data_IF_844653186052
#
_entry.id   IF_844653186052
#
_cell.length_a   1.000
_cell.length_b   1.000
_cell.length_c   1.000
_cell.angle_alpha   90.00
_cell.angle_beta   90.00
_cell.angle_gamma   90.00
#
_symmetry.space_group_name_H-M   'P 1'
#
loop_
_entity.id
_entity.type
_entity.pdbx_description
1 polymer ?
#
# COMPACT_ATOMS: atom_id res chain seq x y z
N UNK A 1 18.77 32.93 9.31
CA UNK A 1 17.60 32.29 9.19
C UNK A 1 17.18 31.19 8.40
N UNK A 2 17.78 29.79 9.10
CA UNK A 2 18.30 28.64 8.21
C UNK A 2 16.64 28.21 7.42
N UNK A 3 16.78 28.16 5.81
CA UNK A 3 15.46 28.09 5.07
C UNK A 3 15.06 26.66 5.50
N UNK A 4 15.18 25.72 7.21
CA UNK A 4 15.04 24.11 7.71
C UNK A 4 13.30 24.34 7.93
N UNK A 5 12.24 23.33 7.00
CA UNK A 5 10.81 23.07 6.82
C UNK A 5 10.82 22.58 8.41
N UNK A 6 9.49 23.71 9.34
CA UNK A 6 8.81 23.41 10.28
C UNK A 6 8.50 21.72 9.92
N UNK A 7 8.80 20.72 9.37
CA UNK A 7 8.75 19.12 10.09
C UNK A 7 10.31 18.85 9.81
N UNK A 8 11.68 19.28 9.42
CA UNK A 8 12.70 19.44 10.09
C UNK A 8 13.21 19.98 11.43
N UNK A 9 12.57 21.08 11.58
CA UNK A 9 12.86 21.44 13.35
C UNK A 9 11.95 20.56 13.80
N UNK A 10 10.62 20.39 13.81
CA UNK A 10 9.77 19.08 14.83
C UNK A 10 10.46 18.08 15.09
N UNK A 11 11.73 17.18 13.85
CA UNK A 11 12.62 16.23 14.10
C UNK A 11 13.93 16.65 14.79
N UNK A 12 14.84 17.91 14.47
CA UNK A 12 15.35 18.33 15.57
C UNK A 12 15.44 18.29 17.02
N UNK A 13 14.37 19.35 17.52
CA UNK A 13 13.63 19.78 18.69
C UNK A 13 13.21 18.15 19.38
N UNK A 14 12.60 17.15 18.27
CA UNK A 14 12.21 15.61 19.32
C UNK A 14 13.21 15.52 19.84
N UNK A 15 12.89 13.75 20.80
CA UNK A 15 13.99 13.39 21.43
C UNK A 15 14.87 12.52 20.04
N UNK A 16 15.87 12.44 19.97
CA UNK A 16 16.89 11.86 19.21
C UNK A 16 17.09 10.22 19.54
N UNK A 17 16.19 9.83 19.19
CA UNK A 17 15.71 7.98 19.26
C UNK A 17 15.75 7.18 17.95
N UNK A 18 16.10 6.04 17.85
CA UNK A 18 16.25 5.16 16.87
C UNK A 18 14.79 4.95 15.93
N UNK A 19 13.32 4.83 17.38
CA UNK A 19 12.75 5.16 16.87
C UNK A 19 11.94 6.29 16.65
N UNK A 20 10.58 6.91 15.33
CA UNK A 20 9.65 8.03 15.49
C UNK A 20 9.19 8.54 17.00
N UNK A 21 8.86 9.43 17.38
CA UNK A 21 8.78 9.63 18.61
C UNK A 21 7.35 9.40 18.69
N UNK A 22 6.77 8.82 17.45
CA UNK A 22 5.08 8.55 17.45
C UNK A 22 5.50 6.89 18.64
N UNK A 23 6.33 6.53 18.62
CA UNK A 23 6.45 5.06 19.27
C UNK A 23 6.57 4.74 20.50
N UNK A 24 6.90 6.07 21.48
CA UNK A 24 7.42 6.04 22.61
C UNK A 24 8.10 4.98 23.50
N UNK A 25 9.60 4.77 22.46
CA UNK A 25 10.39 3.61 22.79
C UNK A 25 10.07 2.11 22.56
N UNK A 26 9.00 1.66 21.85
CA UNK A 26 8.36 0.70 21.50
C UNK A 26 9.04 0.28 20.64
N UNK A 27 10.32 -0.13 20.22
CA UNK A 27 11.10 -0.37 18.99
C UNK A 27 10.61 -1.74 18.13
N UNK A 28 9.66 -2.80 18.91
CA UNK A 28 9.14 -3.50 18.50
C UNK A 28 7.89 -3.27 17.49
N UNK A 29 6.98 -2.35 17.84
CA UNK A 29 5.96 -1.34 17.37
C UNK A 29 6.57 -0.68 15.70
N UNK A 30 7.85 -0.67 15.96
CA UNK A 30 8.45 -0.08 15.09
C UNK A 30 8.31 -1.03 13.57
N UNK A 31 9.16 -2.19 13.79
CA UNK A 31 9.14 -3.42 13.52
C UNK A 31 8.30 -4.02 12.76
N UNK A 32 6.87 -4.33 13.47
CA UNK A 32 5.88 -4.63 12.87
C UNK A 32 5.47 -3.48 12.09
N UNK A 33 4.82 -2.10 12.04
CA UNK A 33 4.34 -1.23 11.65
C UNK A 33 5.49 -1.31 9.85
N UNK A 34 6.91 -1.23 10.20
CA UNK A 34 8.06 -1.29 8.92
C UNK A 34 7.81 -2.52 7.90
N UNK A 35 7.55 -3.75 8.71
CA UNK A 35 7.11 -4.80 7.81
C UNK A 35 5.77 -4.67 7.35
N UNK A 36 5.08 -4.52 7.93
CA UNK A 36 3.22 -4.59 7.75
C UNK A 36 3.46 -3.84 6.88
N UNK A 37 3.95 -1.92 6.51
CA UNK A 37 3.72 -1.42 5.59
C UNK A 37 4.60 -1.84 4.25
N UNK A 38 5.71 -2.29 4.44
CA UNK A 38 6.44 -2.96 3.86
C UNK A 38 5.96 -3.87 2.49
N UNK A 39 5.34 -4.83 2.97
CA UNK A 39 4.60 -6.28 2.92
C UNK A 39 3.15 -5.75 2.13
N UNK A 40 2.51 -4.54 2.39
CA UNK A 40 1.35 -4.36 1.89
C UNK A 40 1.73 -3.69 0.36
N UNK A 41 2.42 -3.11 0.62
CA UNK A 41 3.37 -2.20 -0.45
C UNK A 41 3.24 -3.19 -1.92
N UNK A 42 4.44 -4.22 -1.66
CA UNK A 42 5.07 -5.26 -2.10
C UNK A 42 4.01 -5.92 -2.70
N UNK A 43 2.69 -6.64 -1.95
CA UNK A 43 1.51 -7.08 -2.26
C UNK A 43 0.79 -6.58 -3.19
N UNK A 44 0.55 -5.12 -3.10
CA UNK A 44 -0.24 -4.24 -3.78
C UNK A 44 0.08 -4.40 -4.98
N UNK A 45 1.86 -4.10 -5.42
CA UNK A 45 2.39 -3.93 -6.53
C UNK A 45 2.19 -4.83 -7.04
N UNK A 46 2.22 -6.38 -6.72
CA UNK A 46 2.26 -7.40 -7.12
C UNK A 46 1.06 -7.69 -8.02
N UNK A 47 -0.34 -7.46 -6.96
CA UNK A 47 -2.02 -7.16 -7.97
C UNK A 47 -2.34 -6.41 -8.68
N UNK A 48 -1.75 -5.25 -8.65
CA UNK A 48 -1.60 -4.07 -9.94
C UNK A 48 -1.21 -4.82 -11.19
N UNK A 49 0.51 -5.27 -10.99
CA UNK A 49 0.75 -5.70 -12.25
C UNK A 49 0.32 -6.75 -12.84
N UNK A 50 -0.49 -7.70 -11.70
CA UNK A 50 -1.16 -8.98 -12.19
C UNK A 50 -2.42 -8.38 -12.78
N UNK A 51 -3.15 -7.60 -12.31
CA UNK A 51 -4.69 -6.90 -13.06
C UNK A 51 -4.06 -6.07 -13.93
N UNK A 52 -3.28 -5.50 -13.99
CA UNK A 52 -2.63 -4.29 -15.20
C UNK A 52 -2.55 -5.66 -16.15
N UNK A 53 -1.95 -6.48 -16.10
CA UNK A 53 -1.60 -7.50 -17.08
C UNK A 53 -2.60 -7.94 -18.02
N UNK A 54 -3.19 -8.97 -16.88
CA UNK A 54 -4.57 -9.49 -18.06
C UNK A 54 -5.28 -7.70 -18.01
N UNK A 55 -5.46 -7.03 -18.01
CA UNK A 55 -5.96 -6.37 -18.80
C UNK A 55 -5.70 -5.81 -20.34
N UNK A 56 -4.30 -5.90 -20.30
CA UNK A 56 -3.42 -5.20 -21.35
C UNK A 56 -3.61 -6.92 -22.06
N UNK A 57 -3.96 -7.74 -21.55
CA UNK A 57 -3.82 -9.30 -22.34
C UNK A 57 -4.92 -9.71 -22.97
N UNK A 58 -6.05 -9.12 -22.31
CA UNK A 58 -7.52 -9.35 -22.70
C UNK A 58 -8.41 -8.37 -23.03
N UNK A 59 -7.50 -7.26 -23.33
CA UNK A 59 -8.01 -5.65 -23.70
C UNK A 59 -8.96 -5.62 -25.53
N UNK A 60 -9.08 -7.01 -26.28
CA UNK A 60 -9.51 -6.74 -27.36
C UNK A 60 -10.94 -7.80 -26.77
N UNK A 61 -11.23 -8.55 -25.58
CA UNK A 61 -11.96 -9.31 -25.20
C UNK A 61 -13.09 -7.86 -24.23
N UNK A 62 -12.28 -7.59 -23.42
CA UNK A 62 -12.93 -7.03 -22.25
C UNK A 62 -13.59 -5.28 -23.11
N UNK A 63 -14.76 -5.66 -23.29
CA UNK A 63 -15.54 -4.28 -23.42
C UNK A 63 -15.24 -3.16 -21.99
N UNK A 64 -15.66 -2.08 -22.71
CA UNK A 64 -15.32 -0.69 -21.35
C UNK A 64 -16.82 -0.65 -21.00
N UNK A 65 -17.39 -0.75 -19.69
CA UNK A 65 -18.16 -1.15 -18.55
C UNK A 65 -18.85 -2.33 -18.80
N UNK A 66 -17.65 -3.67 -19.06
CA UNK A 66 -17.92 -4.83 -18.60
C UNK A 66 -17.96 -5.53 -17.05
N UNK A 67 -18.46 -6.07 -16.68
CA UNK A 67 -17.88 -6.78 -15.61
C UNK A 67 -17.29 -7.02 -14.81
N UNK A 68 -15.84 -7.66 -16.08
CA UNK A 68 -14.76 -7.92 -16.16
C UNK A 68 -14.15 -6.87 -15.88
N UNK A 69 -14.33 -5.83 -16.86
CA UNK A 69 -13.38 -4.43 -16.60
C UNK A 69 -13.57 -3.83 -15.03
N UNK A 70 -15.04 -3.62 -14.41
CA UNK A 70 -15.17 -3.01 -13.48
C UNK A 70 -14.20 -3.58 -12.34
N UNK A 71 -14.59 -4.85 -12.42
CA UNK A 71 -13.78 -5.79 -11.25
C UNK A 71 -12.66 -5.54 -11.30
N UNK A 72 -11.59 -5.51 -12.39
CA UNK A 72 -10.38 -5.24 -12.60
C UNK A 72 -10.07 -3.37 -12.14
N UNK A 73 -10.89 -2.05 -12.16
CA UNK A 73 -10.96 -1.44 -12.04
C UNK A 73 -10.70 -1.21 -10.79
N UNK A 74 -11.89 -1.56 -10.19
CA UNK A 74 -12.23 -1.87 -8.89
C UNK A 74 -10.90 -2.36 -7.52
N UNK A 75 -10.28 -3.20 -7.65
CA UNK A 75 -8.77 -3.87 -7.64
C UNK A 75 -7.69 -3.13 -7.71
N UNK A 76 -7.41 -2.55 -9.11
CA UNK A 76 -7.03 -1.57 -9.15
C UNK A 76 -6.74 -0.55 -8.50
N UNK A 77 -7.70 0.27 -8.04
CA UNK A 77 -8.03 1.51 -7.02
C UNK A 77 -7.33 1.06 -5.89
N UNK A 78 -8.67 0.04 -5.33
CA UNK A 78 -8.05 -0.44 -4.34
C UNK A 78 -6.65 -1.01 -3.92
N UNK A 79 -6.16 -1.59 -4.78
CA UNK A 79 -4.64 -2.03 -4.40
C UNK A 79 -3.49 -0.38 -4.50
N UNK A 80 -3.51 0.21 -5.57
CA UNK A 80 -3.14 1.74 -5.84
C UNK A 80 -3.19 2.50 -4.26
N UNK A 81 -4.38 2.69 -4.51
CA UNK A 81 -4.50 3.64 -2.85
C UNK A 81 -3.63 2.91 -1.22
N UNK A 82 -3.50 1.62 -1.84
CA UNK A 82 -3.21 0.33 -0.37
C UNK A 82 -1.49 0.91 -0.14
N UNK A 83 -1.41 0.75 -1.85
CA UNK A 83 0.27 0.70 -2.16
C UNK A 83 0.96 1.96 -1.74
N UNK A 84 0.34 3.28 -2.12
CA UNK A 84 0.85 4.48 -2.21
C UNK A 84 0.59 5.00 -0.98
N UNK A 85 -0.10 4.29 -0.42
CA UNK A 85 -0.20 4.91 1.32
C UNK A 85 0.85 3.97 2.23
N UNK A 86 0.68 2.86 1.94
CA UNK A 86 1.72 1.88 2.54
C UNK A 86 3.10 2.36 2.24
N UNK A 87 3.21 2.56 1.09
CA UNK A 87 4.82 2.94 0.31
C UNK A 87 5.31 4.29 1.13
N UNK A 88 4.10 4.78 1.30
CA UNK A 88 5.12 6.03 1.36
C UNK A 88 5.11 6.36 3.26
N UNK A 89 4.12 5.32 3.49
CA UNK A 89 4.73 5.17 5.36
C UNK A 89 6.05 4.34 4.90
N UNK A 90 6.37 3.05 4.68
CA UNK A 90 7.51 2.52 4.64
C UNK A 90 8.72 3.64 4.37
N UNK A 91 8.60 3.94 3.18
CA UNK A 91 9.66 5.13 3.07
C UNK A 91 10.04 6.39 4.21
N UNK A 92 9.03 6.40 4.75
CA UNK A 92 9.34 7.33 6.03
C UNK A 92 9.55 6.67 7.09
N UNK A 93 9.52 4.99 7.55
CA UNK A 93 9.74 4.49 8.51
C UNK A 93 11.15 3.84 7.86
N UNK A 94 11.76 3.31 6.66
CA UNK A 94 12.90 3.14 6.13
C UNK A 94 13.77 4.37 6.30
N UNK A 95 13.85 5.54 5.85
CA UNK A 95 14.24 6.84 5.67
C UNK A 95 14.74 7.85 7.09
N UNK A 96 13.85 7.09 8.24
CA UNK A 96 14.16 7.36 9.71
C UNK A 96 15.60 7.85 9.70
N UNK A 97 16.16 8.96 10.06
CA UNK A 97 17.62 9.21 10.44
C UNK A 97 17.55 10.17 11.52
N UNK A 98 17.27 10.07 12.81
CA UNK A 98 17.37 11.28 13.60
C UNK A 98 18.55 12.49 13.73
N UNK A 99 19.40 11.85 13.00
CA UNK A 99 20.79 12.61 12.97
C UNK A 99 20.90 13.58 11.55
N UNK A 100 19.70 13.21 10.70
CA UNK A 100 19.50 13.70 9.40
C UNK A 100 18.22 14.38 9.47
N UNK A 101 17.92 15.75 10.01
CA UNK A 101 16.28 15.96 10.48
C UNK A 101 15.90 16.27 8.94
N UNK A 102 16.56 16.94 8.06
CA UNK A 102 16.43 17.59 6.93
C UNK A 102 16.04 16.44 5.66
N UNK A 103 16.54 15.67 5.64
CA UNK A 103 16.34 14.34 5.14
C UNK A 103 14.94 13.76 5.80
N UNK A 104 14.85 13.02 7.09
CA UNK A 104 13.80 12.84 7.77
C UNK A 104 12.37 13.44 7.77
N UNK A 105 12.03 14.94 7.35
CA UNK A 105 11.53 16.42 7.12
C UNK A 105 10.89 15.69 6.12
N UNK A 106 11.96 15.89 4.92
CA UNK A 106 11.42 15.97 3.69
C UNK A 106 10.23 14.16 3.55
N UNK A 107 10.75 12.86 3.93
CA UNK A 107 10.01 11.87 3.96
C UNK A 107 8.72 11.78 4.57
N UNK A 108 8.48 12.66 5.80
CA UNK A 108 7.51 12.84 6.40
C UNK A 108 6.01 13.85 5.62
N UNK A 109 6.80 15.00 5.28
CA UNK A 109 6.09 15.71 4.12
C UNK A 109 5.51 15.27 2.79
N UNK A 110 6.70 14.57 2.48
CA UNK A 110 6.25 13.87 0.98
C UNK A 110 4.57 12.58 1.50
N UNK A 111 4.90 12.06 2.56
CA UNK A 111 3.86 11.12 2.78
C UNK A 111 2.66 11.97 3.09
N UNK A 112 2.67 12.95 3.70
CA UNK A 112 1.21 13.97 3.83
C UNK A 112 0.78 14.45 2.44
N UNK A 113 1.24 14.40 1.35
CA UNK A 113 1.24 15.15 -0.12
C UNK A 113 0.59 13.54 -0.72
N UNK A 114 1.02 12.42 -0.64
CA UNK A 114 0.56 11.16 -1.21
C UNK A 114 -0.62 10.68 -0.27
N UNK A 115 -0.93 10.57 0.83
CA UNK A 115 -2.20 10.30 1.85
C UNK A 115 -2.99 10.90 1.19
N UNK A 116 -3.70 12.12 0.42
CA UNK A 116 -5.25 12.64 -0.11
C UNK A 116 -4.95 11.43 -1.47
N UNK A 117 -4.01 11.57 -2.41
CA UNK A 117 -3.88 10.67 -3.10
C UNK A 117 -4.32 9.26 -2.80
N UNK A 118 -3.79 8.66 -2.20
CA UNK A 118 -4.40 7.58 -1.78
C UNK A 118 -5.95 7.07 -1.39
N UNK A 119 -5.80 8.20 -0.14
CA UNK A 119 -7.87 8.74 -0.44
C UNK A 119 -8.47 8.82 -1.39
N UNK A 120 -8.13 9.57 -2.26
CA UNK A 120 -8.89 10.03 -3.19
C UNK A 120 -9.02 8.23 -4.41
N UNK A 121 -7.97 7.57 -4.25
CA UNK A 121 -8.60 6.34 -5.35
C UNK A 121 -9.53 5.28 -4.41
N UNK A 122 -9.51 5.17 -3.26
CA UNK A 122 -9.79 4.62 -2.54
C UNK A 122 -11.68 4.69 -2.28
N UNK A 123 -11.85 6.11 -2.07
CA UNK A 123 -12.89 6.87 -2.10
C UNK A 123 -14.19 6.64 -3.95
N UNK A 124 -12.65 6.74 -4.61
CA UNK A 124 -13.05 6.58 -6.18
C UNK A 124 -13.33 5.12 -6.27
N UNK A 125 -12.59 4.30 -5.54
CA UNK A 125 -13.30 2.80 -5.57
C UNK A 125 -13.72 2.36 -5.36
N UNK A 126 -14.62 2.86 -3.94
CA UNK A 126 -16.13 2.56 -3.01
C UNK A 126 -17.35 3.65 -3.96
N UNK A 127 -17.00 4.43 -4.94
CA UNK A 127 -18.06 5.18 -5.69
C UNK A 127 -18.51 4.42 -6.89
N UNK A 128 -16.86 3.71 -7.29
CA UNK A 128 -17.25 2.52 -8.32
C UNK A 128 -18.34 1.66 -8.29
N UNK A 129 -17.40 0.93 -6.84
CA UNK A 129 -18.17 -0.27 -6.58
C UNK A 129 -20.17 -0.18 -6.06
N UNK A 130 -20.25 0.82 -5.82
CA UNK A 130 -21.94 1.28 -5.03
C UNK A 130 -22.54 1.72 -6.65
N UNK A 131 -22.15 2.18 -7.39
CA UNK A 131 -22.54 2.30 -8.72
C UNK A 131 -22.59 1.29 -9.68
N UNK A 132 -21.38 0.22 -9.95
CA UNK A 132 -21.74 -0.95 -10.10
C UNK A 132 -22.25 -2.15 -9.73
N UNK A 133 -22.76 -1.84 -8.46
CA UNK A 133 -23.78 -2.81 -7.43
C UNK A 133 -25.01 -3.73 -8.00
N UNK A 134 -25.99 -3.45 -9.08
CA UNK A 134 -26.99 -2.98 -9.07
C UNK A 134 -26.90 -4.25 -10.41
N UNK A 135 -26.22 -3.57 -10.94
CA UNK A 135 -26.04 -4.08 -12.85
C UNK A 135 -24.96 -5.78 -12.32
N UNK A 136 -23.79 -5.42 -11.50
CA UNK A 136 -23.19 -6.77 -11.20
C UNK A 136 -24.17 -7.95 -10.59
N UNK A 137 -24.88 -7.53 -9.55
CA UNK A 137 -25.55 -8.42 -8.91
C UNK A 137 -26.58 -9.31 -9.55
N UNK A 138 -27.25 -8.52 -10.42
CA UNK A 138 -28.31 -9.04 -11.94
C UNK A 138 -27.47 -9.87 -12.33
N UNK A 139 -26.50 -9.74 -12.71
CA UNK A 139 -25.22 -10.79 -14.00
C UNK A 139 -25.15 -11.56 -13.09
N UNK A 140 -24.52 -11.72 -11.51
CA UNK A 140 -24.24 -12.82 -11.02
C UNK A 140 -25.00 -13.93 -10.42
N UNK A 141 -26.18 -13.51 -10.65
CA UNK A 141 -27.19 -14.65 -10.19
C UNK A 141 -28.26 -15.34 -11.31
N UNK A 142 -28.38 -14.81 -12.82
CA UNK A 142 -28.58 -15.64 -13.71
C UNK A 142 -27.53 -17.05 -13.89
N UNK A 143 -26.81 -17.02 -13.46
CA UNK A 143 -25.83 -18.48 -13.55
C UNK A 143 -24.82 -18.43 -12.35
N UNK A 144 -25.28 -19.38 -11.05
CA UNK A 144 -24.23 -19.84 -10.13
C UNK A 144 -22.94 -20.16 -10.57
N UNK A 145 -21.94 -19.85 -10.95
CA UNK A 145 -20.76 -20.13 -11.74
C UNK A 145 -19.92 -20.05 -9.54
N UNK A 146 -19.43 -21.69 -9.60
CA UNK A 146 -18.61 -21.77 -8.53
C UNK A 146 -17.38 -21.20 -9.01
N UNK A 147 -17.21 -20.08 -7.97
CA UNK A 147 -15.92 -19.37 -7.77
C UNK A 147 -14.81 -20.76 -6.82
N UNK A 148 -14.10 -21.28 -8.06
CA UNK A 148 -12.64 -22.18 -7.87
C UNK A 148 -11.74 -21.50 -7.13
N UNK A 149 -11.63 -21.07 -6.24
CA UNK A 149 -10.44 -20.19 -4.84
C UNK A 149 -9.17 -20.89 -4.88
N UNK A 150 -9.22 -21.68 -5.27
CA UNK A 150 -7.97 -22.98 -5.03
C UNK A 150 -7.30 -22.80 -6.35
N UNK A 151 -7.79 -21.75 -8.07
CA UNK A 151 -6.95 -21.49 -9.15
C UNK A 151 -6.25 -20.54 -8.22
N UNK A 152 -6.40 -19.81 -7.67
CA UNK A 152 -5.48 -18.53 -7.01
C UNK A 152 -4.04 -19.23 -6.20
N UNK A 153 -4.55 -19.98 -5.69
CA UNK A 153 -3.56 -20.46 -4.05
C UNK A 153 -2.31 -20.23 -4.49
N UNK A 154 -1.55 -20.35 -6.46
CA UNK A 154 0.00 -20.25 -6.10
C UNK A 154 0.20 -18.57 -6.00
N UNK A 155 -0.89 -17.91 -6.30
CA UNK A 155 -0.39 -16.49 -6.27
C UNK A 155 -0.48 -16.28 -4.60
N UNK A 156 -1.43 -16.54 -3.77
CA UNK A 156 -1.31 -16.52 -2.35
C UNK A 156 -0.30 -16.86 -1.77
N UNK A 157 0.25 -18.06 -2.08
CA UNK A 157 1.29 -18.83 -1.40
C UNK A 157 2.96 -17.59 -1.92
N UNK A 158 3.00 -17.33 -3.29
CA UNK A 158 4.19 -16.34 -3.40
C UNK A 158 3.95 -15.14 -2.45
N UNK A 159 2.53 -14.43 -2.30
CA UNK A 159 2.39 -13.37 -1.69
C UNK A 159 3.04 -13.51 0.21
N UNK A 160 2.68 -14.83 0.55
CA UNK A 160 3.10 -15.21 2.37
C UNK A 160 4.74 -15.49 2.09
N UNK A 161 5.11 -15.50 0.88
CA UNK A 161 6.88 -16.08 0.65
C UNK A 161 7.29 -14.70 1.25
N UNK A 162 7.24 -14.07 0.52
CA UNK A 162 6.76 -12.33 0.10
C UNK A 162 6.87 -11.48 2.01
N UNK A 163 5.57 -12.40 2.70
CA UNK A 163 5.59 -11.39 3.95
C UNK A 163 6.69 -12.07 4.92
N UNK A 164 7.03 -13.01 4.49
CA UNK A 164 8.10 -14.12 5.65
C UNK A 164 9.13 -13.20 5.42
N UNK A 165 10.13 -13.16 4.17
CA UNK A 165 10.66 -12.61 3.83
C UNK A 165 11.13 -11.45 4.40
N UNK A 166 10.23 -10.12 4.34
CA UNK A 166 10.16 -8.89 4.16
C UNK A 166 10.09 -8.70 6.30
N UNK A 167 9.07 -9.91 6.75
CA UNK A 167 9.16 -9.85 7.88
C UNK A 167 10.56 -9.82 8.68
N UNK A 168 11.37 -11.00 8.10
CA UNK A 168 12.93 -11.01 8.52
C UNK A 168 13.40 -9.73 7.90
N UNK A 169 13.33 -9.17 7.04
CA UNK A 169 14.31 -8.04 6.49
C UNK A 169 14.46 -6.96 7.37
N UNK A 170 12.57 -6.61 7.89
CA UNK A 170 12.26 -5.63 9.04
C UNK A 170 13.09 -5.76 10.12
N UNK A 171 13.30 -7.16 10.65
CA UNK A 171 13.83 -7.70 12.37
C UNK A 171 15.37 -7.22 11.72
N UNK A 172 15.83 -7.47 11.00
CA UNK A 172 17.53 -7.58 10.52
C UNK A 172 17.74 -6.04 10.49
N UNK A 173 16.98 -4.85 10.13
CA UNK A 173 17.31 -3.83 9.58
C UNK A 173 17.18 -3.29 11.18
N UNK A 174 16.41 -3.44 11.89
CA UNK A 174 15.91 -2.43 12.82
C UNK A 174 17.00 -3.05 13.76
N UNK A 175 17.14 -4.46 14.22
CA UNK A 175 18.38 -4.67 15.23
C UNK A 175 19.71 -4.37 14.47
N UNK A 176 19.92 -3.86 13.60
CA UNK A 176 21.27 -2.95 12.96
C UNK A 176 21.34 -1.53 13.01
N UNK A 177 20.60 -1.32 13.21
CA UNK A 177 20.69 0.68 13.72
C UNK A 177 20.62 0.75 14.69
#
# INVERSE_FOLDING_TARGET
MSNTSFAAQSVAEGPQTLAPPSFNGMGWLVVINLAVMTIATLIGIMVIVKLVGDWIKHREEDIWLSPASIYRLLGILFAAGITIRCGAEAVSLWGWNPHDPVATGIYLTAKRMFDPIAVTCGITGLMVYILSEPGMIEQQRKIPFPVNMWLAWPMVMRMLRLVLITFVAAIGVVSTR
#
